data_IF_803756232391
#
_entry.id   IF_803756232391
#
_cell.length_a   1.000
_cell.length_b   1.000
_cell.length_c   1.000
_cell.angle_alpha   90.00
_cell.angle_beta   90.00
_cell.angle_gamma   90.00
#
_symmetry.space_group_name_H-M   'P 1'
#
loop_
_entity.id
_entity.type
_entity.pdbx_description
1 polymer ?
#
# COMPACT_ATOMS: atom_id res chain seq x y z
N UNK A 1 -18.57 40.93 -33.74
CA UNK A 1 -18.60 40.83 -35.69
C UNK A 1 -19.25 41.95 -35.90
N UNK A 2 -18.45 42.83 -36.87
CA UNK A 2 -19.09 43.90 -38.06
C UNK A 2 -19.06 43.59 -39.13
N UNK A 3 -20.15 43.19 -39.93
CA UNK A 3 -19.79 43.30 -41.13
C UNK A 3 -20.60 44.27 -41.84
N UNK A 4 -20.10 44.91 -42.81
CA UNK A 4 -20.32 46.33 -43.53
C UNK A 4 -21.10 45.76 -45.41
N UNK A 5 -21.86 46.63 -45.43
CA UNK A 5 -22.00 46.25 -47.35
C UNK A 5 -22.39 47.95 -48.00
N UNK A 6 -21.50 48.16 -48.62
CA UNK A 6 -21.61 49.57 -49.28
C UNK A 6 -22.95 49.18 -50.62
N UNK A 7 -23.87 50.55 -50.23
CA UNK A 7 -25.08 50.79 -51.19
C UNK A 7 -24.54 51.64 -52.28
N UNK A 8 -24.73 50.86 -53.61
CA UNK A 8 -24.36 51.45 -54.79
C UNK A 8 -25.55 51.82 -55.75
N UNK A 9 -25.60 52.95 -56.12
CA UNK A 9 -26.67 53.35 -57.06
C UNK A 9 -26.40 52.58 -58.81
N UNK A 10 -27.00 52.52 -59.32
CA UNK A 10 -26.95 52.27 -61.29
C UNK A 10 -25.65 52.74 -62.04
N UNK A 11 -25.22 53.54 -61.56
CA UNK A 11 -24.29 54.12 -62.07
C UNK A 11 -22.47 53.99 -61.04
N UNK A 12 -22.84 53.15 -60.23
CA UNK A 12 -21.71 53.22 -59.40
C UNK A 12 -21.55 54.01 -58.32
N UNK A 13 -22.08 55.27 -57.66
CA UNK A 13 -22.10 55.75 -56.69
C UNK A 13 -22.31 55.15 -55.62
N UNK A 14 -21.75 55.63 -54.58
CA UNK A 14 -22.10 55.18 -53.03
C UNK A 14 -23.00 55.91 -52.46
N UNK A 15 -24.10 55.54 -51.94
CA UNK A 15 -25.20 56.50 -51.64
C UNK A 15 -25.73 56.00 -50.10
N UNK A 16 -25.11 54.73 -50.06
CA UNK A 16 -25.03 54.43 -48.06
C UNK A 16 -24.37 53.24 -47.79
N UNK A 17 -24.54 52.60 -46.25
CA UNK A 17 -23.49 51.78 -45.58
C UNK A 17 -24.30 51.24 -44.92
N UNK A 18 -24.71 49.78 -44.92
CA UNK A 18 -25.31 48.81 -44.05
C UNK A 18 -24.53 48.54 -43.30
N UNK A 19 -24.48 48.69 -41.49
CA UNK A 19 -23.61 47.44 -41.12
C UNK A 19 -24.48 46.80 -40.21
N UNK A 20 -24.32 45.20 -40.33
CA UNK A 20 -24.71 44.43 -39.30
C UNK A 20 -23.80 44.11 -37.91
N UNK A 21 -24.47 44.49 -37.01
CA UNK A 21 -23.63 43.93 -36.03
C UNK A 21 -24.20 42.99 -35.07
N UNK A 22 -23.20 41.92 -35.34
CA UNK A 22 -23.36 40.53 -34.28
C UNK A 22 -23.15 40.63 -32.89
N UNK A 23 -23.80 40.47 -31.62
CA UNK A 23 -23.61 40.32 -30.75
C UNK A 23 -23.48 39.00 -30.60
N UNK A 24 -22.07 38.71 -30.33
CA UNK A 24 -20.84 37.56 -30.27
C UNK A 24 -20.79 36.80 -28.71
N UNK A 25 -21.49 37.73 -27.86
CA UNK A 25 -21.05 38.00 -26.48
C UNK A 25 -20.96 36.75 -25.38
N UNK A 26 -22.36 36.36 -25.80
CA UNK A 26 -22.42 35.00 -25.27
C UNK A 26 -21.33 33.80 -25.94
N UNK A 27 -21.28 33.81 -26.75
CA UNK A 27 -20.38 32.59 -27.79
C UNK A 27 -18.74 32.98 -27.13
N UNK A 28 -18.41 34.12 -26.78
CA UNK A 28 -17.15 34.68 -26.61
C UNK A 28 -17.06 33.66 -25.15
N UNK A 29 -17.80 34.51 -24.15
CA UNK A 29 -17.63 34.23 -22.93
C UNK A 29 -17.96 31.93 -22.80
N UNK A 30 -18.69 31.18 -23.54
CA UNK A 30 -18.82 29.90 -23.36
C UNK A 30 -17.22 29.79 -24.00
N UNK A 31 -16.85 30.49 -25.41
CA UNK A 31 -15.51 29.87 -25.30
C UNK A 31 -14.07 29.98 -24.38
N UNK A 32 -14.29 31.06 -23.09
CA UNK A 32 -13.48 31.84 -22.24
C UNK A 32 -13.96 30.23 -20.86
N UNK A 33 -14.98 29.90 -21.00
CA UNK A 33 -15.48 29.46 -19.87
C UNK A 33 -14.95 27.79 -20.18
N UNK A 34 -14.97 27.36 -21.79
CA UNK A 34 -14.39 25.85 -21.91
C UNK A 34 -13.05 25.97 -22.20
N UNK A 35 -11.93 27.14 -22.33
CA UNK A 35 -10.62 27.36 -22.42
C UNK A 35 -10.08 27.26 -20.69
N UNK A 36 -10.87 27.95 -19.72
CA UNK A 36 -10.73 27.71 -18.95
C UNK A 36 -10.38 26.46 -17.97
N UNK A 37 -11.74 25.48 -18.37
CA UNK A 37 -11.72 24.63 -18.04
C UNK A 37 -10.80 23.74 -18.16
N UNK A 38 -10.37 23.40 -19.85
CA UNK A 38 -9.50 22.92 -20.53
C UNK A 38 -8.32 22.53 -20.00
N UNK A 39 -8.10 24.23 -19.80
CA UNK A 39 -6.37 24.85 -18.84
C UNK A 39 -6.62 23.87 -17.20
N UNK A 40 -7.78 24.26 -16.84
CA UNK A 40 -7.29 23.52 -15.34
C UNK A 40 -7.72 22.14 -15.28
N UNK A 41 -8.19 21.01 -16.55
CA UNK A 41 -8.00 19.55 -16.56
C UNK A 41 -6.25 19.58 -17.45
N UNK A 42 -6.13 20.70 -17.87
CA UNK A 42 -4.76 20.28 -18.27
C UNK A 42 -3.58 20.20 -17.45
N UNK A 43 -3.64 21.39 -15.87
CA UNK A 43 -2.98 21.16 -14.86
C UNK A 43 -3.02 19.89 -14.02
N UNK A 44 -4.37 19.15 -13.89
CA UNK A 44 -4.50 18.55 -13.45
C UNK A 44 -3.80 16.83 -14.00
N UNK A 45 -3.77 17.00 -15.23
CA UNK A 45 -3.26 15.64 -15.86
C UNK A 45 -1.59 15.91 -15.85
N UNK A 46 -1.11 17.02 -16.60
CA UNK A 46 0.50 17.76 -16.00
C UNK A 46 1.09 17.71 -14.80
N UNK A 47 0.75 17.31 -13.77
CA UNK A 47 0.85 17.10 -12.77
C UNK A 47 2.15 15.71 -12.48
N UNK A 48 1.81 14.73 -13.57
CA UNK A 48 2.85 13.89 -13.87
C UNK A 48 2.26 12.34 -13.37
N UNK A 49 1.17 12.10 -12.71
CA UNK A 49 1.08 10.90 -12.13
C UNK A 49 -0.15 10.18 -12.55
N UNK A 50 -0.31 10.75 -13.79
CA UNK A 50 -1.89 10.64 -14.05
C UNK A 50 -2.13 10.75 -15.64
N UNK A 51 -3.25 10.12 -16.47
CA UNK A 51 -3.49 9.82 -17.61
C UNK A 51 -4.85 9.82 -17.89
N UNK A 52 -5.32 10.39 -19.28
CA UNK A 52 -6.64 10.65 -19.15
C UNK A 52 -6.82 9.39 -20.39
N UNK A 53 -7.57 8.58 -20.46
CA UNK A 53 -8.22 7.83 -21.31
C UNK A 53 -9.81 7.75 -21.83
N UNK A 54 -9.74 7.50 -23.16
CA UNK A 54 -11.18 7.61 -24.00
C UNK A 54 -11.79 6.62 -24.75
N UNK A 55 -13.38 6.13 -24.13
CA UNK A 55 -13.53 4.49 -25.14
C UNK A 55 -14.68 4.97 -26.15
N UNK A 56 -14.41 5.02 -27.01
CA UNK A 56 -15.51 4.79 -28.31
C UNK A 56 -15.99 3.28 -28.19
N UNK A 57 -17.42 3.50 -27.53
CA UNK A 57 -17.44 1.86 -26.96
C UNK A 57 -18.49 1.30 -28.55
N UNK A 58 -18.65 2.31 -29.31
CA UNK A 58 -19.10 1.68 -31.10
C UNK A 58 -18.60 1.36 -31.75
N UNK A 59 -16.64 1.94 -32.30
CA UNK A 59 -15.90 1.49 -32.49
C UNK A 59 -14.75 0.75 -31.91
N UNK A 60 -15.35 -0.15 -30.93
CA UNK A 60 -13.94 -0.68 -29.52
C UNK A 60 -12.56 0.14 -29.81
N UNK A 61 -12.48 1.17 -30.05
CA UNK A 61 -11.18 2.02 -29.86
C UNK A 61 -11.08 2.67 -28.53
N UNK A 62 -9.91 2.53 -27.83
CA UNK A 62 -9.54 2.94 -26.80
C UNK A 62 -8.31 3.80 -27.11
N UNK A 63 -8.52 5.13 -26.96
CA UNK A 63 -7.20 6.18 -26.76
C UNK A 63 -7.21 6.44 -25.34
N UNK A 64 -5.42 7.11 -25.25
CA UNK A 64 -5.12 7.30 -24.45
C UNK A 64 -4.44 8.50 -24.38
N UNK A 65 -4.70 9.52 -23.65
CA UNK A 65 -3.91 10.90 -23.93
C UNK A 65 -2.78 11.54 -22.25
N UNK A 66 -1.60 11.15 -22.85
CA UNK A 66 -0.59 11.39 -21.88
C UNK A 66 -0.30 13.00 -21.16
N UNK A 67 -1.02 13.60 -22.14
CA UNK A 67 -1.06 15.06 -21.78
C UNK A 67 0.53 15.88 -22.10
N UNK A 68 0.48 16.94 -21.90
CA UNK A 68 2.34 17.28 -22.65
C UNK A 68 3.40 17.03 -21.55
N UNK A 69 2.84 15.80 -20.44
CA UNK A 69 4.02 15.04 -19.67
C UNK A 69 5.46 14.87 -20.53
N UNK A 70 6.12 15.82 -20.56
CA UNK A 70 7.63 15.56 -21.10
C UNK A 70 8.22 14.34 -19.75
N UNK A 71 7.68 14.51 -18.57
CA UNK A 71 8.06 13.25 -17.06
C UNK A 71 7.36 11.62 -17.37
N UNK A 72 6.90 11.47 -18.56
CA UNK A 72 6.43 10.11 -19.00
C UNK A 72 7.80 8.93 -18.12
N UNK A 73 8.84 9.39 -18.82
CA UNK A 73 10.26 9.02 -18.80
C UNK A 73 10.18 8.49 -17.11
N UNK A 74 10.14 9.27 -16.05
CA UNK A 74 9.98 9.52 -14.54
C UNK A 74 8.80 8.64 -13.67
N UNK A 75 7.34 8.05 -14.44
CA UNK A 75 6.74 7.31 -13.74
C UNK A 75 6.88 5.63 -14.59
N UNK A 76 7.21 5.29 -14.13
CA UNK A 76 7.08 3.33 -14.31
C UNK A 76 6.47 2.67 -14.47
N UNK A 77 4.41 3.04 -14.08
CA UNK A 77 3.78 2.79 -14.01
C UNK A 77 2.83 3.32 -15.49
N UNK A 78 2.99 4.58 -15.84
CA UNK A 78 2.70 5.30 -16.99
C UNK A 78 3.47 5.05 -18.19
N UNK A 79 4.65 4.77 -18.34
CA UNK A 79 5.61 4.64 -19.09
C UNK A 79 5.02 2.97 -19.51
N UNK A 80 4.37 2.09 -18.83
CA UNK A 80 4.40 0.86 -19.02
C UNK A 80 2.94 0.95 -19.57
N UNK A 81 2.04 1.65 -19.34
CA UNK A 81 0.60 1.98 -20.04
C UNK A 81 1.03 2.52 -21.19
N UNK A 82 2.22 3.58 -21.61
CA UNK A 82 2.32 3.90 -22.82
C UNK A 82 2.89 2.83 -23.67
N UNK A 83 4.30 2.04 -23.83
CA UNK A 83 4.45 0.69 -24.00
C UNK A 83 3.37 -0.42 -24.30
N UNK A 84 2.79 -0.10 -23.44
CA UNK A 84 1.42 -1.28 -23.67
C UNK A 84 0.70 -1.19 -24.87
N UNK A 85 0.35 0.72 -24.98
CA UNK A 85 -0.54 0.42 -26.39
C UNK A 85 -2.24 0.19 -26.27
N UNK A 86 -2.33 0.13 -25.63
CA UNK A 86 -4.00 0.06 -25.00
C UNK A 86 -4.90 0.45 -26.60
N UNK A 87 -5.26 -0.39 -27.50
CA UNK A 87 -6.49 0.01 -28.36
C UNK A 87 -8.45 -0.53 -28.46
N UNK A 88 -8.07 -1.23 -27.35
CA UNK A 88 -9.71 -1.92 -27.75
C UNK A 88 -10.04 -2.26 -25.97
N UNK A 89 -11.38 -2.79 -25.79
CA UNK A 89 -11.67 -3.47 -24.35
C UNK A 89 -10.63 -4.66 -24.32
N UNK A 90 -10.68 -5.48 -25.06
CA UNK A 90 -10.04 -6.76 -24.87
C UNK A 90 -8.63 -6.50 -23.97
N UNK A 91 -7.37 -5.38 -24.81
CA UNK A 91 -6.69 -5.09 -24.00
C UNK A 91 -6.57 -4.76 -22.74
N UNK A 92 -7.83 -3.49 -22.33
CA UNK A 92 -8.13 -3.30 -20.60
C UNK A 92 -8.30 -4.54 -20.16
N UNK A 93 -9.46 -5.90 -20.52
CA UNK A 93 -9.92 -6.40 -19.66
C UNK A 93 -8.46 -7.11 -18.92
N UNK A 94 -7.24 -7.77 -20.39
CA UNK A 94 -6.34 -8.41 -20.25
C UNK A 94 -5.46 -8.01 -19.59
N UNK A 95 -5.42 -6.93 -19.10
CA UNK A 95 -4.42 -6.03 -18.34
C UNK A 95 -4.93 -6.07 -16.70
N UNK A 96 -5.95 -6.29 -16.33
CA UNK A 96 -6.55 -6.30 -14.66
C UNK A 96 -5.75 -7.94 -13.98
N UNK A 97 -5.11 -7.26 -13.08
CA UNK A 97 -4.89 -8.60 -11.89
C UNK A 97 -5.92 -9.04 -11.93
N UNK A 98 -5.61 -10.71 -12.11
CA UNK A 98 -6.74 -11.63 -11.69
C UNK A 98 -7.61 -11.86 -10.53
N UNK A 99 -7.26 -11.54 -9.25
CA UNK A 99 -7.94 -11.22 -8.08
C UNK A 99 -8.85 -9.70 -8.18
N UNK A 100 -8.43 -8.68 -8.70
CA UNK A 100 -9.03 -7.45 -8.77
C UNK A 100 -9.91 -7.55 -10.17
N UNK A 101 -10.16 -8.56 -11.23
CA UNK A 101 -10.99 -8.51 -12.34
C UNK A 101 -12.62 -8.86 -11.94
N UNK A 102 -12.86 -9.75 -11.03
CA UNK A 102 -14.25 -9.56 -10.68
C UNK A 102 -14.78 -8.38 -9.89
N UNK A 103 -14.21 -7.88 -9.14
CA UNK A 103 -14.20 -6.85 -8.58
C UNK A 103 -14.40 -5.19 -9.88
N UNK A 104 -13.69 -5.19 -10.47
CA UNK A 104 -13.51 -4.17 -11.49
C UNK A 104 -14.06 -4.15 -12.62
N UNK A 105 -13.87 -5.62 -13.03
CA UNK A 105 -14.51 -5.27 -15.13
C UNK A 105 -15.60 -5.62 -14.76
N UNK A 106 -16.12 -7.12 -14.07
CA UNK A 106 -17.51 -8.09 -13.38
C UNK A 106 -18.39 -7.22 -13.16
N UNK A 107 -18.01 -6.03 -12.16
CA UNK A 107 -18.90 -5.73 -11.09
C UNK A 107 -18.93 -4.06 -11.11
N UNK A 108 -17.79 -3.45 -12.09
CA UNK A 108 -18.28 -2.15 -12.37
C UNK A 108 -18.32 -1.64 -13.76
N UNK A 109 -17.35 -2.07 -14.17
CA UNK A 109 -16.70 -1.61 -15.92
C UNK A 109 -17.78 -2.30 -17.05
N UNK A 110 -18.20 -3.66 -16.47
CA UNK A 110 -19.33 -4.46 -17.51
C UNK A 110 -20.89 -3.63 -17.06
N UNK A 111 -21.12 -3.64 -15.97
CA UNK A 111 -22.35 -2.40 -15.51
C UNK A 111 -22.63 -1.30 -16.02
N UNK A 112 -21.64 -0.52 -16.28
CA UNK A 112 -21.07 1.17 -17.32
C UNK A 112 -21.65 0.33 -18.43
N UNK A 113 -20.82 -0.41 -19.32
CA UNK A 113 -21.16 -0.17 -20.37
C UNK A 113 -22.36 -0.80 -20.75
N UNK A 114 -23.17 -1.40 -20.08
CA UNK A 114 -24.91 -1.86 -19.91
C UNK A 114 -25.79 -0.76 -19.99
N UNK A 115 -25.06 0.33 -19.19
CA UNK A 115 -25.92 1.97 -19.15
C UNK A 115 -26.72 1.28 -17.44
N UNK A 116 -25.99 0.11 -17.02
CA UNK A 116 -26.87 0.06 -15.44
C UNK A 116 -26.35 1.41 -14.58
N UNK A 117 -24.78 1.70 -14.62
CA UNK A 117 -24.02 2.56 -13.85
C UNK A 117 -24.00 3.74 -14.78
N UNK A 118 -23.66 5.11 -14.35
CA UNK A 118 -23.20 5.91 -14.99
C UNK A 118 -21.34 6.46 -14.75
N UNK A 119 -21.13 5.66 -13.83
CA UNK A 119 -19.57 6.14 -13.41
C UNK A 119 -19.16 5.19 -12.06
N UNK A 120 -17.75 4.83 -11.86
CA UNK A 120 -17.34 4.53 -10.59
C UNK A 120 -15.93 4.78 -10.78
N UNK A 121 -15.41 4.54 -9.55
CA UNK A 121 -13.91 5.07 -9.26
C UNK A 121 -13.27 3.55 -8.37
N UNK A 122 -12.30 3.01 -8.72
CA UNK A 122 -11.47 1.89 -8.41
C UNK A 122 -10.00 2.06 -8.42
N UNK A 123 -9.52 2.01 -7.14
CA UNK A 123 -7.84 1.53 -7.16
C UNK A 123 -7.88 -0.16 -7.66
N UNK A 124 -6.92 -0.13 -8.25
CA UNK A 124 -6.62 -2.03 -8.75
C UNK A 124 -5.56 -2.18 -9.35
N UNK A 125 -4.73 -3.30 -9.17
CA UNK A 125 -3.59 -3.77 -10.77
C UNK A 125 -3.75 -3.76 -11.61
N UNK A 126 -3.07 -3.83 -12.31
CA UNK A 126 -2.78 -4.39 -13.82
C UNK A 126 -1.59 -4.56 -14.08
N UNK A 127 -1.41 -5.58 -14.49
CA UNK A 127 -0.21 -6.30 -15.09
C UNK A 127 0.20 -5.54 -16.43
N UNK A 128 1.27 -5.16 -16.47
CA UNK A 128 1.77 -4.58 -17.68
C UNK A 128 3.20 -4.75 -18.22
N UNK A 129 3.50 -6.10 -19.04
CA UNK A 129 5.04 -6.35 -19.41
C UNK A 129 5.23 -6.98 -18.34
N UNK A 130 3.93 -8.01 -17.68
CA UNK A 130 4.91 -8.22 -16.90
C UNK A 130 5.42 -8.45 -15.39
N UNK A 131 4.84 -6.60 -15.44
CA UNK A 131 5.46 -6.21 -13.86
C UNK A 131 3.84 -5.79 -13.42
N UNK A 132 3.58 -5.73 -12.09
CA UNK A 132 2.00 -5.02 -11.39
C UNK A 132 2.61 -3.75 -11.24
N UNK A 133 1.19 -2.88 -11.48
CA UNK A 133 1.30 -1.63 -10.43
C UNK A 133 0.12 -1.14 -10.05
N UNK A 134 -0.41 -0.75 -9.74
CA UNK A 134 -1.90 0.14 -8.71
C UNK A 134 -2.01 1.41 -9.28
N UNK A 135 -3.54 0.94 -10.14
CA UNK A 135 -3.97 2.37 -10.38
C UNK A 135 -5.37 2.52 -9.73
N UNK A 136 -5.50 4.09 -10.02
CA UNK A 136 -6.79 4.79 -9.44
C UNK A 136 -7.32 5.24 -10.46
N UNK A 137 -8.67 4.81 -10.72
CA UNK A 137 -9.13 5.11 -12.00
C UNK A 137 -10.35 5.90 -12.13
N UNK A 138 -10.76 6.76 -12.02
CA UNK A 138 -12.33 7.64 -11.75
C UNK A 138 -12.95 7.42 -13.60
N UNK A 139 -13.64 6.67 -13.83
CA UNK A 139 -14.39 6.47 -15.14
C UNK A 139 -15.74 6.84 -14.86
N UNK A 140 -16.39 7.28 -15.91
CA UNK A 140 -17.45 8.19 -16.10
C UNK A 140 -17.69 7.89 -17.77
N UNK A 141 -19.39 7.69 -18.05
CA UNK A 141 -19.92 7.61 -19.02
C UNK A 141 -20.27 9.26 -19.45
N UNK A 142 -20.17 9.73 -20.50
CA UNK A 142 -20.58 11.29 -21.24
C UNK A 142 -21.18 11.35 -22.37
N UNK A 143 -21.38 10.27 -23.37
CA UNK A 143 -22.33 10.60 -23.91
C UNK A 143 -22.90 9.02 -24.13
N UNK A 144 -24.37 9.16 -24.76
CA UNK A 144 -24.86 8.12 -24.48
C UNK A 144 -25.70 7.74 -26.08
N UNK A 145 -26.29 6.71 -26.38
CA UNK A 145 -26.89 6.56 -27.44
C UNK A 145 -28.73 6.29 -27.45
N UNK A 146 -29.64 6.09 -27.80
CA UNK A 146 -31.04 6.66 -27.56
C UNK A 146 -31.54 5.16 -26.63
N UNK A 147 -31.21 4.47 -26.49
CA UNK A 147 -31.51 3.46 -25.24
C UNK A 147 -30.81 3.60 -24.30
N UNK A 148 -29.88 4.54 -23.87
CA UNK A 148 -29.07 4.60 -22.81
C UNK A 148 -28.04 4.11 -22.59
N UNK A 149 -27.84 3.10 -23.56
CA UNK A 149 -26.46 2.90 -23.31
C UNK A 149 -24.88 3.95 -23.63
N UNK A 150 -24.18 3.74 -22.95
CA UNK A 150 -22.84 4.69 -23.14
C UNK A 150 -22.09 4.23 -24.59
N UNK A 151 -22.24 5.58 -25.02
CA UNK A 151 -21.55 5.45 -26.88
C UNK A 151 -19.94 6.33 -26.22
N UNK A 152 -19.40 7.10 -25.38
CA UNK A 152 -18.47 7.14 -24.79
C UNK A 152 -18.05 7.32 -23.65
N UNK A 153 -17.04 6.69 -23.16
CA UNK A 153 -16.35 6.89 -21.65
C UNK A 153 -15.23 7.32 -21.51
N UNK A 154 -15.02 8.43 -20.44
CA UNK A 154 -13.76 8.86 -20.15
C UNK A 154 -13.29 8.42 -18.81
N UNK A 155 -11.99 8.25 -18.70
CA UNK A 155 -11.45 8.03 -17.62
C UNK A 155 -10.27 8.90 -17.21
N UNK A 156 -10.32 9.30 -16.17
CA UNK A 156 -8.95 9.94 -15.37
C UNK A 156 -8.23 8.83 -14.52
N UNK A 157 -6.52 8.32 -14.56
CA UNK A 157 -6.11 7.32 -14.18
C UNK A 157 -4.78 7.64 -13.51
N UNK A 158 -4.68 7.72 -12.10
CA UNK A 158 -3.43 7.81 -11.57
C UNK A 158 -2.73 6.46 -11.72
N UNK A 159 -1.37 6.43 -11.58
CA UNK A 159 -0.49 5.73 -11.11
C UNK A 159 -0.19 5.57 -9.67
N UNK A 160 -0.56 4.94 -8.35
CA UNK A 160 -0.92 5.13 -6.90
C UNK A 160 0.14 4.09 -6.44
N UNK A 161 0.90 3.11 -7.30
CA UNK A 161 2.31 2.50 -6.70
C UNK A 161 2.99 2.46 -5.40
N UNK A 162 3.79 3.67 -6.20
CA UNK A 162 4.72 4.21 -4.68
C UNK A 162 4.18 4.88 -3.54
N UNK A 163 2.81 5.40 -3.81
CA UNK A 163 2.04 5.47 -2.66
C UNK A 163 1.54 4.36 -1.62
N UNK A 164 1.28 3.34 -2.54
CA UNK A 164 0.91 1.81 -1.91
C UNK A 164 2.17 1.62 -1.18
N UNK A 165 3.42 1.50 -1.86
CA UNK A 165 4.17 0.90 -0.92
C UNK A 165 5.05 1.36 0.08
N UNK A 166 4.80 3.16 -0.44
CA UNK A 166 5.13 3.54 1.16
C UNK A 166 3.88 3.55 2.52
N UNK A 167 2.93 3.34 2.12
CA UNK A 167 1.93 2.75 2.95
C UNK A 167 2.04 1.64 3.35
N UNK A 168 2.61 0.53 2.71
CA UNK A 168 2.92 -0.78 3.70
C UNK A 168 4.36 -0.59 4.38
N UNK A 169 5.08 0.21 3.53
CA UNK A 169 6.84 0.27 4.42
C UNK A 169 6.13 0.90 6.34
N UNK A 170 5.22 2.08 5.75
CA UNK A 170 5.19 2.62 6.78
C UNK A 170 4.31 1.62 7.87
N UNK A 171 3.06 1.06 7.67
CA UNK A 171 2.45 0.25 8.19
C UNK A 171 3.64 -1.18 9.03
N UNK A 172 4.14 -1.16 8.42
CA UNK A 172 5.33 -2.38 8.52
C UNK A 172 6.38 -1.77 10.01
N UNK A 173 6.64 -0.29 9.94
CA UNK A 173 7.95 0.12 10.83
C UNK A 173 7.06 0.39 12.12
N UNK A 174 5.40 0.71 11.86
CA UNK A 174 4.76 1.11 12.72
C UNK A 174 4.42 -0.28 13.77
N UNK A 175 3.80 -1.43 13.06
CA UNK A 175 4.01 -3.07 13.67
C UNK A 175 5.10 -3.23 14.42
N UNK A 176 6.25 -3.25 13.43
CA UNK A 176 7.65 -3.68 14.28
C UNK A 176 7.90 -2.51 15.88
N UNK A 177 7.72 -1.00 15.47
CA UNK A 177 7.58 -0.36 16.74
C UNK A 177 6.91 -0.89 17.85
N UNK A 178 5.08 -0.97 17.32
CA UNK A 178 4.29 -1.84 18.97
C UNK A 178 5.15 -2.52 19.52
N UNK A 179 5.58 -4.16 18.71
CA UNK A 179 6.00 -4.79 18.45
C UNK A 179 7.47 -4.45 19.93
N UNK A 180 8.16 -3.57 19.83
CA UNK A 180 9.37 -3.46 20.69
C UNK A 180 9.18 -3.03 21.49
N UNK A 181 7.77 -1.53 21.92
CA UNK A 181 7.44 -1.14 22.80
C UNK A 181 6.66 -2.52 23.82
N UNK A 182 5.72 -2.90 23.36
CA UNK A 182 5.42 -4.02 24.03
C UNK A 182 6.13 -4.92 23.96
N UNK A 183 7.56 -5.55 24.18
CA UNK A 183 8.63 -6.15 24.49
C UNK A 183 9.14 -5.47 25.87
N UNK A 184 9.85 -4.40 25.50
CA UNK A 184 10.20 -3.61 26.52
C UNK A 184 9.53 -3.51 27.94
N UNK A 185 8.19 -3.16 27.86
CA UNK A 185 7.40 -3.11 28.50
C UNK A 185 7.17 -5.00 29.84
N UNK A 186 7.14 -5.65 28.88
CA UNK A 186 6.76 -6.94 29.28
C UNK A 186 8.48 -7.39 29.83
N UNK A 187 9.42 -7.04 29.56
CA UNK A 187 10.62 -7.30 30.00
C UNK A 187 11.11 -6.34 31.51
N UNK A 188 10.66 -5.27 31.41
CA UNK A 188 10.73 -4.58 33.24
C UNK A 188 9.69 -4.64 33.77
N UNK A 189 8.55 -6.12 33.46
CA UNK A 189 7.94 -6.06 34.77
C UNK A 189 8.37 -7.78 35.04
N UNK A 190 8.76 -8.76 34.05
CA UNK A 190 9.78 -9.81 34.08
C UNK A 190 10.67 -9.85 34.83
N UNK A 191 11.88 -8.28 35.01
CA UNK A 191 12.75 -7.85 35.45
C UNK A 191 12.29 -7.54 36.69
N UNK A 192 11.23 -6.72 37.46
CA UNK A 192 10.99 -6.42 38.41
C UNK A 192 10.44 -7.07 39.42
N UNK A 193 9.93 -8.60 38.90
CA UNK A 193 9.05 -10.07 39.94
C UNK A 193 10.35 -9.99 41.23
N UNK A 194 11.41 -10.82 39.84
CA UNK A 194 12.07 -11.27 40.89
C UNK A 194 13.58 -10.51 41.67
N UNK A 195 13.43 -9.55 41.09
CA UNK A 195 14.40 -8.03 42.06
C UNK A 195 13.74 -7.72 43.11
N UNK A 196 12.19 -7.88 43.53
CA UNK A 196 11.31 -7.19 44.18
C UNK A 196 11.42 -8.61 45.78
N UNK A 197 11.60 -9.86 44.80
CA UNK A 197 12.15 -10.85 45.57
C UNK A 197 13.02 -11.11 46.34
N UNK A 198 14.40 -10.70 45.69
CA UNK A 198 15.92 -10.47 46.16
C UNK A 198 16.02 -9.01 47.51
N UNK A 199 15.27 -8.21 47.18
CA UNK A 199 15.36 -7.37 48.07
C UNK A 199 14.53 -7.89 48.91
N UNK A 200 13.43 -8.20 48.67
CA UNK A 200 12.00 -8.31 49.76
C UNK A 200 12.77 -9.48 51.51
N UNK A 201 13.22 -10.41 50.76
CA UNK A 201 13.73 -11.34 51.43
C UNK A 201 15.55 -11.13 52.04
N UNK A 202 15.90 -10.12 51.02
CA UNK A 202 17.43 -9.80 52.18
C UNK A 202 17.22 -8.88 52.78
N UNK A 203 15.74 -8.13 52.93
CA UNK A 203 15.92 -6.92 53.95
C UNK A 203 15.54 -8.02 55.39
N UNK A 204 14.59 -8.96 55.42
CA UNK A 204 13.97 -10.13 56.41
C UNK A 204 14.70 -10.39 56.87
N UNK A 205 16.20 -11.60 55.84
CA UNK A 205 16.62 -12.18 56.45
C UNK A 205 18.03 -12.18 57.54
N UNK A 206 18.03 -10.66 57.24
CA UNK A 206 18.82 -9.95 58.92
C UNK A 206 17.79 -10.12 60.19
N UNK A 207 16.90 -10.40 60.12
CA UNK A 207 16.26 -10.23 61.22
C UNK A 207 16.57 -11.72 61.99
N UNK A 208 16.84 -12.69 61.24
CA UNK A 208 15.88 -14.15 61.39
C UNK A 208 16.96 -14.78 62.37
N UNK A 209 16.70 -15.27 63.47
CA UNK A 209 17.16 -15.75 64.02
C UNK A 209 17.84 -17.73 64.27
N UNK A 210 16.43 -18.24 63.52
CA UNK A 210 16.20 -19.57 62.60
C UNK A 210 17.22 -19.71 61.51
N UNK A 211 17.97 -21.05 61.57
CA UNK A 211 19.31 -21.00 60.57
C UNK A 211 18.46 -21.83 59.47
N UNK A 212 17.38 -22.67 59.92
CA UNK A 212 16.60 -23.51 58.91
C UNK A 212 16.02 -22.62 58.04
N UNK A 213 15.19 -21.59 58.48
CA UNK A 213 14.02 -20.56 57.97
C UNK A 213 15.05 -19.43 57.47
N UNK A 214 16.40 -19.16 57.75
CA UNK A 214 17.11 -18.10 57.10
C UNK A 214 17.92 -18.71 55.60
N UNK A 215 18.08 -20.17 55.66
CA UNK A 215 18.84 -21.06 54.82
C UNK A 215 17.64 -21.50 53.65
N UNK A 216 16.32 -21.03 53.98
CA UNK A 216 15.22 -21.07 53.16
C UNK A 216 15.11 -19.87 52.05
N UNK A 217 15.37 -18.36 53.24
CA UNK A 217 15.05 -17.48 51.74
C UNK A 217 16.38 -17.45 51.40
N UNK A 218 17.72 -17.35 51.76
CA UNK A 218 19.09 -17.22 50.96
C UNK A 218 18.54 -18.67 49.55
N UNK A 219 18.06 -19.32 49.57
CA UNK A 219 17.59 -20.41 48.21
C UNK A 219 16.53 -20.13 47.34
N UNK A 220 15.60 -19.47 47.84
CA UNK A 220 14.43 -18.16 46.84
C UNK A 220 15.51 -16.94 46.61
N UNK A 221 16.22 -16.24 47.07
CA UNK A 221 17.36 -15.19 46.90
C UNK A 221 18.04 -16.02 45.92
N UNK A 222 18.70 -17.09 45.84
CA UNK A 222 19.95 -17.77 44.41
C UNK A 222 18.83 -17.89 43.36
N UNK A 223 17.63 -18.30 43.92
CA UNK A 223 16.69 -18.79 42.60
C UNK A 223 16.21 -17.82 41.66
N UNK A 224 15.97 -16.43 42.67
CA UNK A 224 15.25 -15.58 41.54
C UNK A 224 16.32 -14.50 40.88
N UNK A 225 18.12 -14.59 41.26
CA UNK A 225 19.32 -14.36 40.63
C UNK A 225 19.28 -15.02 39.52
N UNK A 226 19.13 -16.67 39.95
CA UNK A 226 19.87 -17.51 38.80
C UNK A 226 18.09 -16.85 37.58
N UNK A 227 17.22 -16.69 37.24
CA UNK A 227 16.14 -16.46 37.17
C UNK A 227 16.44 -15.06 36.31
N UNK A 228 16.87 -14.23 37.09
CA UNK A 228 17.43 -13.03 36.71
C UNK A 228 18.59 -12.55 35.32
N UNK A 229 19.52 -13.48 36.04
CA UNK A 229 20.39 -13.86 34.72
C UNK A 229 20.16 -14.08 33.63
N UNK A 230 19.17 -15.49 33.72
CA UNK A 230 18.70 -15.90 32.51
C UNK A 230 18.13 -15.23 31.48
N UNK A 231 17.20 -13.97 32.06
CA UNK A 231 16.40 -12.75 31.29
C UNK A 231 17.35 -11.90 30.66
N UNK A 232 18.56 -11.28 31.26
CA UNK A 232 18.71 -10.63 30.80
C UNK A 232 19.94 -11.47 29.86
N UNK A 233 20.19 -12.65 29.90
CA UNK A 233 21.06 -13.42 28.70
C UNK A 233 20.08 -13.29 27.31
N UNK A 234 18.65 -13.45 27.71
CA UNK A 234 17.80 -13.97 26.49
C UNK A 234 17.63 -12.37 25.81
N UNK A 235 17.79 -11.16 26.88
CA UNK A 235 17.63 -10.15 26.31
C UNK A 235 18.81 -10.00 25.21
N UNK A 236 19.95 -10.12 25.74
CA UNK A 236 21.23 -10.05 25.02
C UNK A 236 21.15 -10.46 23.70
N UNK A 237 20.84 -12.35 23.97
CA UNK A 237 20.83 -13.10 22.48
C UNK A 237 19.65 -12.13 21.60
N UNK A 238 18.72 -11.75 21.96
CA UNK A 238 17.50 -11.45 21.19
C UNK A 238 18.22 -9.70 20.75
N UNK A 239 18.58 -8.83 21.45
CA UNK A 239 19.58 -8.06 20.75
C UNK A 239 20.65 -8.10 19.71
N UNK A 240 21.29 -9.06 19.87
CA UNK A 240 22.31 -9.85 18.69
C UNK A 240 21.39 -10.26 17.46
N UNK A 241 20.39 -11.14 17.67
CA UNK A 241 19.76 -11.39 16.34
C UNK A 241 18.82 -10.37 16.17
N UNK A 242 18.30 -9.02 16.60
CA UNK A 242 17.95 -8.03 15.78
C UNK A 242 18.66 -7.35 15.24
N UNK A 243 20.22 -7.13 15.79
CA UNK A 243 21.12 -6.84 14.96
C UNK A 243 21.72 -7.05 14.12
N UNK A 244 21.31 -8.24 13.91
CA UNK A 244 22.39 -9.28 12.77
C UNK A 244 23.49 -9.48 13.10
N UNK A 245 23.60 -9.66 14.35
CA UNK A 245 25.66 -10.03 14.84
C UNK A 245 25.30 -11.01 15.77
N UNK A 246 24.48 -11.72 15.69
CA UNK A 246 24.67 -13.41 16.34
C UNK A 246 25.42 -13.80 15.46
N UNK A 247 26.74 -15.09 16.26
CA UNK A 247 27.43 -15.24 15.67
C UNK A 247 27.69 -16.89 15.83
N UNK A 248 27.32 -17.62 14.57
CA UNK A 248 26.68 -19.29 14.61
C UNK A 248 28.07 -19.93 14.20
N UNK A 249 28.47 -20.65 15.26
CA UNK A 249 29.65 -21.69 14.93
C UNK A 249 28.93 -23.15 14.42
N UNK A 250 28.84 -23.32 13.66
CA UNK A 250 28.85 -24.74 13.02
C UNK A 250 29.66 -25.97 13.16
N UNK A 251 29.11 -27.04 13.82
CA UNK A 251 29.97 -27.93 13.81
C UNK A 251 29.18 -29.84 13.75
N UNK A 252 30.58 -30.70 13.01
CA UNK A 252 29.22 -31.55 13.47
C UNK A 252 29.38 -32.10 14.53
N UNK A 253 28.10 -32.81 15.02
CA UNK A 253 27.52 -33.33 16.65
C UNK A 253 26.55 -34.56 16.11
N UNK A 254 27.39 -35.67 16.93
CA UNK A 254 26.56 -36.64 16.94
C UNK A 254 24.82 -36.39 17.88
N UNK A 255 23.85 -36.45 17.03
CA UNK A 255 22.87 -36.39 18.19
C UNK A 255 22.22 -36.98 19.12
N UNK A 256 23.01 -38.23 19.10
CA UNK A 256 23.02 -39.19 20.05
C UNK A 256 23.72 -38.92 21.51
N UNK A 257 25.02 -38.43 21.42
CA UNK A 257 26.32 -37.92 22.21
C UNK A 257 25.23 -36.80 23.24
N UNK A 258 24.50 -36.25 22.21
CA UNK A 258 23.55 -34.57 23.06
C UNK A 258 22.51 -34.96 23.60
N UNK A 259 21.90 -35.94 22.68
CA UNK A 259 20.70 -36.57 23.90
C UNK A 259 21.36 -37.61 25.15
N UNK A 260 21.85 -38.32 24.60
CA UNK A 260 22.60 -38.86 26.23
C UNK A 260 22.95 -37.72 27.13
N UNK A 261 23.66 -36.85 27.08
CA UNK A 261 24.21 -35.80 27.82
C UNK A 261 22.56 -35.27 28.54
N UNK A 262 21.57 -34.75 27.63
CA UNK A 262 20.33 -33.99 28.10
C UNK A 262 19.87 -35.25 29.09
N UNK A 263 19.61 -36.28 28.44
CA UNK A 263 19.17 -37.44 29.76
C UNK A 263 19.69 -37.92 31.08
N UNK A 264 21.11 -37.23 30.95
CA UNK A 264 22.08 -37.48 31.73
C UNK A 264 21.19 -36.31 32.96
N UNK A 265 21.47 -35.47 32.71
CA UNK A 265 21.18 -33.74 33.05
C UNK A 265 19.51 -33.80 33.90
N UNK A 266 18.85 -34.30 32.71
CA UNK A 266 17.40 -34.55 33.64
C UNK A 266 17.24 -35.75 34.31
N UNK A 267 18.24 -36.89 34.33
CA UNK A 267 17.35 -37.72 34.83
C UNK A 267 17.95 -37.48 36.61
N UNK A 268 18.86 -36.17 36.83
CA UNK A 268 18.63 -35.56 38.48
C UNK A 268 17.38 -35.04 39.15
N UNK A 269 16.82 -34.50 37.73
CA UNK A 269 15.77 -33.45 38.39
C UNK A 269 14.46 -34.22 38.44
N UNK A 270 14.33 -35.89 37.09
CA UNK A 270 13.17 -36.09 37.45
C UNK A 270 12.73 -36.86 38.73
N UNK A 271 11.35 -37.04 38.34
CA UNK A 271 10.42 -37.94 39.89
C UNK A 271 11.07 -39.53 39.76
N UNK A 272 11.32 -40.19 40.48
CA UNK A 272 11.81 -41.45 40.36
C UNK A 272 10.49 -42.66 39.55
N UNK A 273 9.68 -41.98 39.22
CA UNK A 273 8.24 -42.81 38.74
C UNK A 273 8.04 -42.29 37.18
N UNK A 274 9.12 -41.59 36.86
CA UNK A 274 9.40 -41.30 35.68
C UNK A 274 10.21 -41.45 34.32
N UNK A 275 10.16 -42.59 33.69
CA UNK A 275 11.44 -42.28 32.39
C UNK A 275 11.67 -41.42 31.15
N UNK A 276 12.77 -41.29 30.77
CA UNK A 276 12.90 -40.47 29.51
C UNK A 276 12.97 -41.16 28.93
N UNK A 277 12.28 -41.52 27.54
CA UNK A 277 12.94 -42.09 26.57
C UNK A 277 13.25 -41.55 25.28
N UNK A 278 14.42 -41.79 24.66
CA UNK A 278 14.21 -40.68 23.16
C UNK A 278 14.10 -41.97 22.08
N UNK A 279 13.26 -41.44 21.34
CA UNK A 279 13.44 -42.57 19.84
C UNK A 279 13.94 -41.76 18.30
N UNK A 280 15.27 -42.57 18.33
CA UNK A 280 16.27 -41.82 17.99
C UNK A 280 16.43 -43.06 16.52
N UNK A 281 15.24 -43.18 16.08
CA UNK A 281 15.08 -43.83 14.06
C UNK A 281 16.02 -42.76 13.13
#
# INVERSE_FOLDING_TARGET
MVKGVTLKDSLDNIFGYIYIVFDDTENHIKREQIENSLARLKVSVDTGDSILWEYDVENDKLTVDFGLNEDINNNEGLKAIHDYNFKNQEDYKSSIHPDDFDRVYNKQFKPLLQGKINNFVAAYRRILNGKTFWFNSNVRSYKFNDDGTPNRIVSYTSNITQQREKEIELIKVKEADKLKSAFLANMSHEIRTPLNAIVGFSNIIAEIDDEVERQSYLDIIHKNNDLLLQLIDDILDFSKIEAGTMDYHFEEVDIKDICGEIALADSIKMPSDVDLIFDLD
#
